data_IF_971213212459
#
_entry.id   IF_971213212459
#
_cell.length_a   1.000
_cell.length_b   1.000
_cell.length_c   1.000
_cell.angle_alpha   90.00
_cell.angle_beta   90.00
_cell.angle_gamma   90.00
#
_symmetry.space_group_name_H-M   'P 1'
#
loop_
_entity.id
_entity.type
_entity.pdbx_description
1 polymer ?
#
# COMPACT_ATOMS: atom_id res chain seq x y z
N UNK A 1 -11.03 2.79 30.53
CA UNK A 1 -9.84 3.32 31.76
C UNK A 1 -8.98 2.33 32.10
N UNK A 2 -9.48 1.19 32.97
CA UNK A 2 -9.01 0.39 33.39
C UNK A 2 -8.88 -0.61 32.25
N UNK A 3 -9.39 -0.71 32.04
CA UNK A 3 -9.15 -1.80 30.55
C UNK A 3 -7.96 -1.81 29.55
N UNK A 4 -7.44 -0.42 29.71
CA UNK A 4 -6.38 -0.09 28.90
C UNK A 4 -4.96 0.03 29.67
N UNK A 5 -5.18 0.33 30.77
CA UNK A 5 -4.13 -0.10 31.76
C UNK A 5 -3.97 -1.46 32.19
N UNK A 6 -4.46 -2.39 32.30
CA UNK A 6 -4.46 -3.96 32.48
C UNK A 6 -4.36 -4.56 31.13
N UNK A 7 -4.40 -3.66 29.89
CA UNK A 7 -4.04 -4.43 28.08
C UNK A 7 -2.53 -4.18 27.89
N UNK A 8 -1.82 -2.31 28.76
CA UNK A 8 -0.63 -2.30 28.87
C UNK A 8 0.05 -3.20 29.40
N UNK A 9 -0.62 -3.85 30.76
CA UNK A 9 0.44 -4.46 31.99
C UNK A 9 0.74 -6.00 31.09
N UNK A 10 0.07 -6.63 30.53
CA UNK A 10 0.05 -7.70 30.07
C UNK A 10 1.04 -7.50 28.62
N UNK A 11 0.63 -6.43 28.01
CA UNK A 11 1.75 -6.21 27.01
C UNK A 11 3.38 -6.13 27.53
N UNK A 12 3.79 -5.30 28.41
CA UNK A 12 5.05 -5.25 29.16
C UNK A 12 5.09 -6.44 29.39
N UNK A 13 4.41 -7.29 30.30
CA UNK A 13 4.90 -8.85 30.94
C UNK A 13 4.82 -9.81 29.65
N UNK A 14 4.81 -9.64 28.34
CA UNK A 14 4.77 -10.91 27.23
C UNK A 14 6.09 -11.19 27.39
N UNK A 15 6.11 -12.76 27.62
CA UNK A 15 7.49 -13.13 27.35
C UNK A 15 7.61 -13.40 25.99
N UNK A 16 9.35 -13.60 25.91
CA UNK A 16 10.00 -13.90 24.52
C UNK A 16 9.20 -14.83 23.45
N UNK A 17 9.11 -15.76 24.76
CA UNK A 17 8.65 -16.88 23.60
C UNK A 17 7.13 -16.66 23.07
N UNK A 18 5.94 -15.96 24.18
CA UNK A 18 4.95 -15.54 23.40
C UNK A 18 5.19 -14.24 22.23
N UNK A 19 5.89 -13.21 22.71
CA UNK A 19 6.29 -12.50 21.14
C UNK A 19 6.66 -13.19 20.21
N UNK A 20 7.80 -14.06 20.09
CA UNK A 20 8.22 -15.24 19.09
C UNK A 20 6.61 -15.85 18.57
N UNK A 21 6.02 -16.46 19.14
CA UNK A 21 5.03 -17.15 18.87
C UNK A 21 3.77 -16.10 18.01
N UNK A 22 3.99 -14.92 18.38
CA UNK A 22 3.32 -13.77 17.73
C UNK A 22 3.71 -13.27 16.27
N UNK A 23 4.95 -13.36 16.41
CA UNK A 23 5.60 -13.29 14.88
C UNK A 23 5.63 -14.09 13.95
N UNK A 24 5.92 -15.66 14.06
CA UNK A 24 5.44 -16.44 13.41
C UNK A 24 3.98 -16.86 12.78
N UNK A 25 2.69 -16.73 13.36
CA UNK A 25 1.56 -16.15 13.40
C UNK A 25 1.45 -15.61 11.83
N UNK A 26 0.46 -16.32 10.75
CA UNK A 26 0.63 -15.70 9.32
C UNK A 26 -0.43 -14.69 9.58
N UNK A 27 -0.03 -13.14 9.77
CA UNK A 27 -0.89 -12.02 9.78
C UNK A 27 -1.29 -11.73 7.91
N UNK A 28 -2.60 -11.24 7.99
CA UNK A 28 -3.15 -10.71 6.78
C UNK A 28 -3.05 -9.34 6.72
N UNK A 29 -2.58 -9.30 5.48
CA UNK A 29 -2.63 -7.48 5.43
C UNK A 29 -4.27 -6.72 5.64
N UNK A 30 -3.90 -5.69 6.28
CA UNK A 30 -4.65 -4.39 6.09
C UNK A 30 -5.71 -4.12 5.15
N UNK A 31 -6.92 -4.32 5.22
CA UNK A 31 -8.13 -4.00 4.00
C UNK A 31 -8.71 -2.76 3.95
N UNK A 32 -9.20 -2.17 3.53
CA UNK A 32 -9.96 -1.07 3.35
C UNK A 32 -11.13 -0.72 1.77
N UNK A 33 -12.08 -0.58 2.00
CA UNK A 33 -13.03 -0.66 0.65
C UNK A 33 -13.30 0.93 0.43
N UNK A 34 -12.94 1.97 -0.81
CA UNK A 34 -12.86 3.13 -0.76
C UNK A 34 -14.01 2.89 -2.05
N UNK A 35 -14.94 4.02 -2.01
CA UNK A 35 -16.17 4.23 -2.71
C UNK A 35 -15.88 5.35 -3.99
N UNK A 36 -15.62 5.29 -5.16
CA UNK A 36 -14.87 6.38 -5.91
C UNK A 36 -16.11 6.96 -6.73
N UNK A 37 -16.67 7.98 -6.22
CA UNK A 37 -17.83 8.91 -6.78
C UNK A 37 -18.22 9.01 -7.87
N UNK A 38 -16.71 9.85 -8.59
CA UNK A 38 -17.44 10.04 -10.16
C UNK A 38 -17.51 8.57 -11.00
N UNK A 39 -16.62 7.56 -10.95
CA UNK A 39 -16.73 6.56 -11.51
C UNK A 39 -17.85 5.43 -11.12
N UNK A 40 -18.33 5.86 -9.37
CA UNK A 40 -19.67 5.03 -9.37
C UNK A 40 -19.09 3.46 -8.92
N UNK A 41 -18.15 3.34 -8.45
CA UNK A 41 -17.43 1.92 -8.10
C UNK A 41 -16.75 1.82 -6.37
N UNK A 42 -17.33 0.60 -5.78
CA UNK A 42 -16.15 0.28 -4.69
C UNK A 42 -14.90 -0.38 -5.20
N UNK A 43 -13.74 -0.07 -4.68
CA UNK A 43 -12.52 -0.68 -4.87
C UNK A 43 -11.91 -1.10 -3.48
N UNK A 44 -11.29 -2.49 -3.45
CA UNK A 44 -10.76 -2.82 -1.91
C UNK A 44 -9.31 -3.08 -2.32
N UNK A 45 -9.16 -2.41 -0.96
CA UNK A 45 -7.48 -2.85 -1.23
C UNK A 45 -6.82 -2.84 -0.04
N UNK A 46 -5.45 -3.84 -0.35
CA UNK A 46 -5.05 -4.12 0.71
C UNK A 46 -3.41 -3.19 1.16
N UNK A 47 -3.36 -3.83 1.85
CA UNK A 47 -1.67 -2.96 2.50
C UNK A 47 -0.39 -4.15 1.91
N UNK A 48 0.39 -3.39 1.14
CA UNK A 48 1.45 -4.07 0.73
C UNK A 48 2.47 -4.34 2.25
N UNK A 49 3.23 -5.14 1.70
CA UNK A 49 4.83 -5.59 2.48
C UNK A 49 5.83 -4.84 1.85
N UNK A 50 6.88 -4.32 2.78
CA UNK A 50 7.92 -3.61 2.21
C UNK A 50 8.68 -4.05 1.17
N UNK A 51 8.55 -5.38 0.52
CA UNK A 51 9.84 -5.95 0.06
C UNK A 51 9.03 -5.89 -1.37
N UNK A 52 7.42 -5.97 -1.65
CA UNK A 52 6.39 -5.99 -2.64
C UNK A 52 6.56 -4.30 -2.86
N UNK A 53 6.32 -3.49 -2.29
CA UNK A 53 6.40 -1.71 -2.57
C UNK A 53 7.87 -1.42 -3.31
N UNK A 54 9.24 -2.01 -2.59
CA UNK A 54 10.34 -1.83 -3.02
C UNK A 54 10.58 -2.63 -4.16
N UNK A 55 9.69 -3.43 -4.50
CA UNK A 55 10.06 -4.01 -5.92
C UNK A 55 9.32 -3.53 -7.24
N UNK A 56 8.25 -2.66 -6.77
CA UNK A 56 7.61 -2.03 -7.81
C UNK A 56 8.21 -0.53 -7.90
N UNK A 57 8.75 -0.27 -6.70
CA UNK A 57 9.55 1.15 -6.52
C UNK A 57 11.05 0.88 -7.68
N UNK A 58 11.15 0.14 -7.66
CA UNK A 58 12.81 -0.42 -8.72
C UNK A 58 12.12 -0.87 -9.67
N UNK A 59 11.08 -1.41 -10.35
CA UNK A 59 10.03 -1.55 -11.72
C UNK A 59 10.16 -0.21 -12.20
N UNK A 60 9.84 0.41 -11.18
CA UNK A 60 9.21 2.20 -11.69
C UNK A 60 10.39 3.34 -12.23
N UNK A 61 11.74 3.10 -11.43
CA UNK A 61 12.82 3.79 -11.39
C UNK A 61 13.47 3.78 -12.87
N UNK A 62 14.01 5.20 -13.35
CA UNK A 62 14.63 5.05 -14.55
C UNK A 62 16.17 5.91 -14.37
N UNK A 63 16.75 5.82 -15.42
CA UNK A 63 17.90 6.28 -15.38
C UNK A 63 18.06 7.48 -16.59
N UNK A 64 18.29 8.31 -16.21
CA UNK A 64 18.36 9.99 -16.36
C UNK A 64 19.58 10.69 -17.12
N UNK A 65 20.07 11.22 -18.08
CA UNK A 65 20.85 11.51 -18.21
C UNK A 65 20.90 12.67 -18.06
N UNK A 66 21.88 13.74 -17.60
CA UNK A 66 21.98 15.12 -17.76
C UNK A 66 22.92 15.61 -18.03
N UNK A 67 23.30 17.01 -17.98
CA UNK A 67 24.45 17.77 -18.97
C UNK A 67 25.37 17.33 -18.05
N UNK A 68 26.35 17.02 -19.32
CA UNK A 68 27.84 16.77 -18.07
C UNK A 68 27.90 15.00 -17.90
N UNK A 69 27.44 14.52 -18.62
CA UNK A 69 27.35 12.91 -18.67
C UNK A 69 26.76 11.91 -17.48
N UNK A 70 26.44 12.91 -16.14
CA UNK A 70 25.92 12.78 -15.07
C UNK A 70 24.58 11.53 -15.01
N UNK A 71 24.40 10.20 -14.59
CA UNK A 71 23.43 9.40 -14.77
C UNK A 71 22.93 9.52 -13.04
N UNK A 72 20.90 10.19 -13.35
CA UNK A 72 20.85 9.83 -12.18
C UNK A 72 19.09 9.38 -12.48
N UNK A 73 19.26 8.48 -11.60
CA UNK A 73 17.76 7.57 -10.91
C UNK A 73 16.78 8.71 -10.33
N UNK A 74 15.60 8.23 -11.19
CA UNK A 74 14.03 8.87 -11.14
C UNK A 74 13.11 8.23 -10.88
N UNK A 75 12.26 8.19 -10.33
CA UNK A 75 11.40 7.24 -9.40
C UNK A 75 10.49 8.00 -11.01
N UNK A 76 9.03 7.05 -11.45
CA UNK A 76 8.46 7.78 -12.88
C UNK A 76 7.11 7.59 -11.89
N UNK A 77 6.03 8.44 -11.17
CA UNK A 77 5.71 9.00 -10.08
C UNK A 77 4.01 8.16 -10.20
N UNK A 78 3.71 8.47 -11.76
CA UNK A 78 2.79 7.67 -12.31
C UNK A 78 2.54 6.18 -12.71
N UNK A 79 3.37 6.06 -12.89
CA UNK A 79 4.11 4.33 -12.91
C UNK A 79 3.85 3.70 -11.64
N UNK A 80 4.34 4.24 -10.53
CA UNK A 80 4.40 3.86 -9.33
C UNK A 80 2.82 3.47 -8.74
N UNK A 81 2.39 4.60 -8.52
CA UNK A 81 1.15 4.86 -8.49
C UNK A 81 0.27 4.04 -9.08
N UNK A 82 0.05 4.10 -10.24
CA UNK A 82 -0.62 2.70 -10.76
C UNK A 82 -0.11 1.22 -10.57
N UNK A 83 0.91 0.97 -10.55
CA UNK A 83 1.33 -0.18 -10.02
C UNK A 83 1.44 -0.17 -8.63
N UNK A 84 1.12 0.50 -7.78
CA UNK A 84 0.56 -0.11 -6.48
C UNK A 84 -0.65 -0.20 -6.45
N UNK A 85 -1.36 0.38 -6.77
CA UNK A 85 -3.45 0.07 -7.16
C UNK A 85 -2.92 -1.46 -7.52
N UNK A 86 -2.82 -1.34 -8.64
CA UNK A 86 -2.66 -2.72 -9.45
C UNK A 86 -2.66 -4.06 -8.15
N UNK A 87 -1.21 -3.62 -7.97
CA UNK A 87 -0.47 -4.79 -6.58
C UNK A 87 -1.95 -4.73 -5.46
N UNK A 88 -2.10 -3.24 -5.12
CA UNK A 88 -3.01 -3.86 -4.05
C UNK A 88 -4.38 -3.96 -4.04
N UNK A 89 -5.03 -3.64 -5.15
CA UNK A 89 -6.09 -3.92 -5.71
C UNK A 89 -7.10 -5.52 -4.98
N UNK A 90 -7.72 -5.29 -4.41
CA UNK A 90 -8.35 -7.04 -3.85
C UNK A 90 -9.67 -7.32 -5.31
N UNK A 91 -10.33 -6.23 -5.27
CA UNK A 91 -11.47 -5.68 -6.22
C UNK A 91 -11.48 -4.57 -6.36
N UNK A 92 -11.57 -3.79 -7.94
CA UNK A 92 -12.06 -5.32 -8.73
C UNK A 92 -10.94 -5.73 -9.64
N UNK A 93 -11.22 -6.87 -10.36
CA UNK A 93 -9.68 -7.40 -11.12
C UNK A 93 -9.13 -6.53 -12.44
N UNK A 94 -8.39 -5.57 -12.31
CA UNK A 94 -8.35 -4.85 -13.22
C UNK A 94 -7.41 -5.29 -14.34
N UNK A 95 -7.04 -6.19 -14.69
CA UNK A 95 -6.67 -7.16 -15.98
C UNK A 95 -8.12 -8.02 -16.53
N UNK A 96 -9.18 -7.56 -16.15
CA UNK A 96 -10.42 -8.62 -16.59
C UNK A 96 -10.47 -8.08 -18.16
N UNK A 97 -10.34 -9.16 -18.85
CA UNK A 97 -10.12 -9.32 -20.43
C UNK A 97 -11.11 -8.29 -21.44
N UNK A 98 -12.39 -8.26 -20.63
CA UNK A 98 -13.40 -7.16 -21.26
C UNK A 98 -12.73 -5.78 -21.09
N UNK A 99 -12.09 -5.45 -20.04
CA UNK A 99 -11.68 -4.43 -19.63
C UNK A 99 -10.59 -3.92 -20.80
N UNK A 100 -9.95 -4.82 -20.72
CA UNK A 100 -8.59 -4.60 -22.05
C UNK A 100 -9.00 -4.60 -22.21
N UNK A 101 -10.06 -5.19 -23.70
CA UNK A 101 -10.29 -5.18 -25.02
C UNK A 101 -10.95 -4.07 -25.25
N UNK A 102 -12.19 -3.70 -24.25
CA UNK A 102 -12.83 -2.17 -24.28
C UNK A 102 -12.17 -1.15 -24.57
N UNK A 103 -11.13 -0.81 -23.54
CA UNK A 103 -9.98 0.05 -22.76
C UNK A 103 -8.90 0.44 -23.85
N UNK A 104 -8.76 -0.56 -24.64
CA UNK A 104 -7.62 -1.24 -25.82
C UNK A 104 -6.33 -0.37 -24.66
N UNK A 105 -6.33 -1.22 -23.56
CA UNK A 105 -5.37 -1.48 -22.60
C UNK A 105 -4.25 -2.79 -22.73
N UNK A 106 -3.18 -2.82 -22.34
CA UNK A 106 -2.17 -4.04 -22.54
C UNK A 106 -2.74 -4.30 -21.27
N UNK A 107 -2.52 -4.28 -20.15
CA UNK A 107 -2.73 -4.26 -18.71
C UNK A 107 -3.74 -3.53 -17.33
N UNK A 108 -3.68 -4.16 -16.33
CA UNK A 108 -4.46 -3.18 -15.86
C UNK A 108 -3.49 -1.83 -14.79
N UNK A 109 -2.21 -1.64 -15.21
CA UNK A 109 -2.04 -0.52 -15.16
C UNK A 109 -2.33 0.38 -15.75
N UNK A 110 -2.56 0.44 -17.28
CA UNK A 110 -3.18 1.36 -18.12
C UNK A 110 -4.81 1.28 -18.23
N UNK A 111 -5.00 0.21 -17.88
CA UNK A 111 -6.47 0.39 -17.41
C UNK A 111 -7.28 1.27 -16.17
N UNK A 112 -5.86 1.85 -15.08
CA UNK A 112 -5.65 2.97 -14.51
C UNK A 112 -5.99 4.20 -14.75
N UNK A 113 -4.88 4.19 -15.48
CA UNK A 113 -4.40 5.32 -15.88
C UNK A 113 -5.30 6.00 -16.69
N UNK A 114 -6.37 4.80 -17.78
CA UNK A 114 -6.57 5.23 -18.77
C UNK A 114 -8.50 5.93 -17.68
N UNK A 115 -8.48 5.16 -16.95
CA UNK A 115 -10.03 5.35 -16.70
C UNK A 115 -10.30 6.88 -15.43
N UNK A 116 -9.01 7.03 -14.64
CA UNK A 116 -9.10 7.22 -13.84
C UNK A 116 -7.88 8.82 -13.39
N UNK A 117 -8.26 10.27 -13.61
CA UNK A 117 -8.04 11.25 -13.38
C UNK A 117 -7.05 11.36 -12.47
N UNK A 118 -5.92 12.11 -12.39
CA UNK A 118 -4.67 12.23 -12.45
C UNK A 118 -4.58 12.24 -10.52
N UNK A 119 -5.72 13.11 -10.63
CA UNK A 119 -6.04 13.22 -8.49
C UNK A 119 -6.43 12.43 -8.08
N UNK A 120 -7.05 11.28 -8.72
CA UNK A 120 -7.70 10.34 -8.05
C UNK A 120 -6.65 9.19 -8.18
N UNK A 121 -5.87 8.67 -8.58
CA UNK A 121 -4.65 7.89 -8.93
C UNK A 121 -3.85 8.32 -7.64
N UNK A 122 -3.62 9.64 -7.40
CA UNK A 122 -2.62 10.00 -6.63
C UNK A 122 -3.10 9.99 -5.10
N UNK A 123 -4.42 9.64 -5.41
CA UNK A 123 -4.76 9.49 -3.47
C UNK A 123 -5.43 8.16 -3.35
N UNK A 124 -5.59 7.54 -4.35
CA UNK A 124 -6.04 5.46 -4.02
C UNK A 124 -4.57 5.35 -4.39
N UNK A 125 -3.36 5.76 -4.24
CA UNK A 125 -1.87 5.32 -3.99
C UNK A 125 -1.26 5.79 -2.65
N UNK A 126 -2.12 7.25 -2.18
CA UNK A 126 -1.60 7.44 -1.04
C UNK A 126 -2.33 6.44 0.06
N UNK A 127 -4.02 5.97 -0.60
CA UNK A 127 -4.40 5.13 0.42
C UNK A 127 -3.74 3.17 0.46
N UNK A 128 -3.25 3.37 -0.85
CA UNK A 128 -2.46 1.67 -0.49
C UNK A 128 -1.73 2.38 0.47
N UNK A 129 -0.31 2.82 0.62
CA UNK A 129 0.70 3.50 1.29
C UNK A 129 0.48 3.68 2.78
N UNK A 130 -1.00 4.11 3.00
CA UNK A 130 -1.62 3.89 4.51
C UNK A 130 -1.67 2.77 4.68
N UNK A 131 -2.58 2.32 4.40
CA UNK A 131 -2.59 0.75 4.55
C UNK A 131 -1.17 -0.25 4.30
N UNK A 132 -0.48 -0.01 4.15
CA UNK A 132 0.88 -0.38 4.15
C UNK A 132 1.69 0.00 5.17
N UNK A 133 1.26 0.99 6.09
CA UNK A 133 2.20 1.57 7.49
C UNK A 133 2.39 2.77 7.11
N UNK A 134 2.33 3.22 6.05
CA UNK A 134 3.41 4.57 6.14
C UNK A 134 3.30 5.62 7.09
N UNK A 135 1.89 5.75 7.44
CA UNK A 135 1.61 6.77 7.79
C UNK A 135 1.18 6.56 9.24
N UNK A 136 1.27 5.23 9.51
CA UNK A 136 1.15 5.05 11.33
C UNK A 136 2.23 5.02 12.33
N UNK A 137 1.48 6.04 13.62
CA UNK A 137 2.48 6.20 14.49
C UNK A 137 2.66 4.75 15.51
N UNK A 138 3.89 4.61 15.70
CA UNK A 138 3.84 3.66 16.98
C UNK A 138 3.93 4.15 18.11
N UNK A 139 2.92 3.08 19.17
CA UNK A 139 2.67 3.70 19.98
C UNK A 139 3.40 3.86 21.05
N UNK A 140 4.01 4.37 22.45
CA UNK A 140 4.63 3.65 23.22
C UNK A 140 3.89 3.96 24.46
N UNK A 141 4.26 2.31 25.29
CA UNK A 141 3.60 1.98 25.81
C UNK A 141 4.32 2.52 26.96
N UNK A 142 3.41 3.24 28.43
CA UNK A 142 4.33 3.72 29.33
C UNK A 142 4.39 2.74 30.37
N UNK A 143 5.27 2.72 31.29
CA UNK A 143 5.58 1.78 32.23
C UNK A 143 4.85 2.11 33.46
N UNK A 144 4.13 1.25 33.90
CA UNK A 144 2.89 1.90 35.14
C UNK A 144 3.36 1.56 36.65
N UNK A 145 4.74 1.51 36.26
CA UNK A 145 5.13 0.97 37.90
C UNK A 145 5.17 2.40 38.53
N UNK A 146 4.74 3.30 38.66
CA UNK A 146 4.63 4.54 39.27
C UNK A 146 3.05 4.55 40.32
#
# INVERSE_FOLDING_TARGET
>A
MSNERIQDEEILNMKEEDIINRLLEPTKAPEATYFISRVGIPITLKGLSEKEINRIRKECTYTRKERGGRKIEKLDDEEFNAALIEAATVSPNWNNSKLLDALKASDGKQVIKKKFLAGEVSAIGDKVLELSGYNDELEEIEDIKN
#
